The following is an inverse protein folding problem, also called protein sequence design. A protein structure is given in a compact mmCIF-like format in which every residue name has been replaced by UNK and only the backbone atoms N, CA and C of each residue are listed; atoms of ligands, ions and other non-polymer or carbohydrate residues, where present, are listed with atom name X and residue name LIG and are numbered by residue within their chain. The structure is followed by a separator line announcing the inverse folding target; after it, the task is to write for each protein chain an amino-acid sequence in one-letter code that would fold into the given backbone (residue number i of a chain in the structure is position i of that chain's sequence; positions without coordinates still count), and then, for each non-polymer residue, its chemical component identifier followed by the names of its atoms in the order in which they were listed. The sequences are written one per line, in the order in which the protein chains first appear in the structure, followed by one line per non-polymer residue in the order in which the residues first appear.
data_IF_851469952700
#
_entry.id   IF_851469952700
#
_cell.length_a   1.000
_cell.length_b   1.000
_cell.length_c   1.000
_cell.angle_alpha   90.00
_cell.angle_beta   90.00
_cell.angle_gamma   90.00
#
_symmetry.space_group_name_H-M   'P 1'
#
loop_
_entity.id
_entity.type
_entity.pdbx_description
1 polymer ?
#
# COMPACT_ATOMS: atom_id res chain seq x y z
N UNK A 1 -30.28 -0.35 1.87
CA UNK A 1 -29.85 0.56 0.39
C UNK A 1 -28.32 0.20 0.42
N UNK A 2 -28.27 0.04 -1.08
CA UNK A 2 -26.31 -0.86 -1.33
C UNK A 2 -25.59 0.34 -1.79
N UNK A 3 -24.11 0.43 -1.37
CA UNK A 3 -23.06 1.31 -1.54
C UNK A 3 -22.84 1.18 -3.03
N UNK A 4 -22.90 1.81 -3.70
CA UNK A 4 -22.54 2.05 -5.36
C UNK A 4 -21.35 1.82 -5.52
N UNK A 5 -20.94 0.64 -6.26
CA UNK A 5 -19.56 0.78 -6.11
C UNK A 5 -18.32 1.73 -7.08
N UNK A 6 -18.74 2.95 -8.16
CA UNK A 6 -18.21 3.93 -8.03
C UNK A 6 -18.00 4.90 -6.51
N UNK A 7 -19.00 4.79 -5.94
CA UNK A 7 -19.11 5.81 -4.58
C UNK A 7 -17.70 4.77 -3.57
N UNK A 8 -17.08 3.95 -3.80
CA UNK A 8 -16.29 3.03 -2.94
C UNK A 8 -14.83 3.04 -3.47
N UNK A 9 -15.18 2.99 -5.19
CA UNK A 9 -13.62 3.62 -5.60
C UNK A 9 -13.21 5.29 -5.12
N UNK A 10 -14.12 6.04 -5.52
CA UNK A 10 -14.21 7.27 -5.27
C UNK A 10 -13.48 7.57 -3.82
N UNK A 11 -13.92 7.07 -2.51
CA UNK A 11 -14.13 7.20 -1.48
C UNK A 11 -12.55 6.72 -1.07
N UNK A 12 -12.10 5.56 -1.85
CA UNK A 12 -10.43 5.03 -1.22
C UNK A 12 -9.39 5.90 -2.09
N UNK A 13 -9.75 6.42 -3.44
CA UNK A 13 -8.89 7.57 -4.08
C UNK A 13 -8.64 8.59 -3.55
N UNK A 14 -10.25 9.18 -2.62
CA UNK A 14 -9.62 10.55 -2.16
C UNK A 14 -8.92 10.69 -1.07
N UNK A 15 -9.53 9.29 -0.01
CA UNK A 15 -8.49 8.88 0.83
C UNK A 15 -7.39 8.86 1.00
N UNK A 16 -6.75 7.98 -0.15
CA UNK A 16 -5.64 7.86 -0.78
C UNK A 16 -4.57 9.17 -0.74
N UNK A 17 -5.65 9.96 -1.93
CA UNK A 17 -4.90 11.40 -1.92
C UNK A 17 -4.57 12.59 -0.44
N UNK A 18 -5.83 12.51 -0.18
CA UNK A 18 -5.63 13.01 1.24
C UNK A 18 -4.55 12.84 2.59
N UNK A 19 -4.15 11.48 2.33
CA UNK A 19 -3.20 10.77 3.04
C UNK A 19 -1.81 11.47 2.38
N UNK A 20 -1.33 10.98 1.19
CA UNK A 20 -0.36 11.76 0.57
C UNK A 20 -0.48 13.28 0.99
N UNK A 21 -1.38 13.76 0.65
CA UNK A 21 -1.32 15.78 0.90
C UNK A 21 -0.78 15.32 2.51
N UNK A 22 -1.96 14.99 3.03
CA UNK A 22 -1.05 14.90 4.33
C UNK A 22 0.58 14.54 4.73
N UNK A 23 1.09 13.36 4.23
CA UNK A 23 2.56 13.28 4.33
C UNK A 23 3.33 14.42 3.32
N UNK A 24 3.01 14.89 2.43
CA UNK A 24 3.76 16.04 1.57
C UNK A 24 3.58 16.87 2.62
N UNK A 25 2.47 17.29 3.02
CA UNK A 25 2.77 18.53 4.05
C UNK A 25 3.48 18.65 5.11
N UNK A 26 3.95 17.40 5.64
CA UNK A 26 5.02 16.77 7.21
C UNK A 26 6.14 16.70 6.04
N UNK A 27 6.74 16.60 4.90
CA UNK A 27 8.10 16.87 4.17
C UNK A 27 8.11 15.33 4.34
N UNK A 28 7.21 14.63 3.87
CA UNK A 28 7.81 13.29 3.43
C UNK A 28 7.73 13.31 1.59
N UNK A 29 9.32 12.63 1.46
CA UNK A 29 9.85 13.07 -0.13
C UNK A 29 9.50 11.48 -0.75
N UNK A 30 9.40 10.71 -0.10
CA UNK A 30 9.75 8.93 -0.46
C UNK A 30 8.56 8.21 0.09
N UNK A 31 7.61 7.66 -0.65
CA UNK A 31 6.15 7.28 -0.71
C UNK A 31 6.84 5.58 -0.72
N UNK A 32 6.80 4.77 -0.10
CA UNK A 32 6.78 3.57 -0.24
C UNK A 32 5.44 2.34 0.19
N UNK A 33 5.54 1.31 -1.07
CA UNK A 33 4.12 0.91 -1.49
C UNK A 33 4.74 -0.80 -1.21
N UNK A 34 3.72 -1.49 -1.56
CA UNK A 34 4.38 -2.55 -1.96
C UNK A 34 4.56 -3.27 -2.88
N UNK A 35 5.22 -4.52 -3.21
CA UNK A 35 5.23 -4.71 -4.46
C UNK A 35 4.28 -5.89 -4.58
N UNK A 36 3.07 -5.55 -5.18
CA UNK A 36 2.21 -6.66 -5.88
C UNK A 36 2.78 -7.58 -6.33
N UNK A 37 2.98 -9.31 -5.91
CA UNK A 37 3.38 -10.46 -7.16
C UNK A 37 2.02 -10.48 -7.27
N UNK A 38 2.23 -10.47 -8.96
CA UNK A 38 1.12 -11.03 -9.23
C UNK A 38 1.14 -12.37 -9.55
N UNK A 39 -0.36 -13.14 -8.59
CA UNK A 39 -0.68 -14.10 -8.80
C UNK A 39 -1.53 -14.16 -9.24
N UNK A 40 -1.26 -14.78 -11.11
CA UNK A 40 -2.21 -14.66 -11.94
C UNK A 40 -3.21 -15.75 -11.56
N UNK A 41 -4.81 -15.27 -12.07
CA UNK A 41 -6.28 -16.04 -11.92
C UNK A 41 -5.73 -17.30 -11.60
N UNK A 42 -5.03 -17.79 -12.13
CA UNK A 42 -4.98 -18.78 -12.20
C UNK A 42 -4.42 -19.77 -10.04
N UNK A 43 -3.99 -18.84 -9.40
CA UNK A 43 -3.34 -19.14 -8.54
C UNK A 43 -4.69 -18.55 -6.82
N UNK A 44 -5.30 -17.89 -7.40
CA UNK A 44 -6.45 -17.45 -6.48
C UNK A 44 -8.33 -18.72 -6.82
N UNK A 45 -8.31 -19.48 -6.04
CA UNK A 45 -9.24 -20.31 -6.64
C UNK A 45 -10.70 -20.12 -5.90
N UNK A 46 -10.78 -19.10 -4.76
CA UNK A 46 -11.59 -18.66 -4.24
C UNK A 46 -12.59 -17.40 -5.49
N UNK A 47 -14.17 -17.78 -5.29
CA UNK A 47 -14.94 -17.05 -5.38
C UNK A 47 -14.80 -15.56 -5.32
N UNK A 48 -14.41 -15.95 -3.98
CA UNK A 48 -13.99 -14.14 -2.86
C UNK A 48 -13.16 -13.74 -3.12
N UNK A 49 -11.73 -14.25 -3.36
CA UNK A 49 -10.67 -14.02 -4.07
C UNK A 49 -10.67 -13.11 -5.54
N UNK A 50 -11.60 -14.06 -5.90
CA UNK A 50 -11.66 -13.24 -7.72
C UNK A 50 -12.28 -12.03 -7.33
N UNK A 51 -13.91 -11.96 -7.05
CA UNK A 51 -14.38 -11.06 -6.39
C UNK A 51 -13.58 -9.68 -5.82
N UNK A 52 -12.76 -9.55 -5.21
CA UNK A 52 -11.87 -9.08 -4.80
C UNK A 52 -11.23 -8.12 -6.11
N UNK A 53 -10.31 -9.15 -6.64
CA UNK A 53 -9.80 -8.96 -7.63
C UNK A 53 -10.42 -7.76 -8.72
N UNK A 54 -11.48 -8.12 -9.09
CA UNK A 54 -12.46 -7.36 -9.89
C UNK A 54 -12.99 -6.64 -9.53
N UNK A 55 -13.33 -6.12 -7.88
CA UNK A 55 -14.04 -4.99 -7.54
C UNK A 55 -13.18 -3.81 -7.38
N UNK A 56 -11.58 -3.83 -7.05
CA UNK A 56 -10.79 -2.90 -7.30
C UNK A 56 -9.47 -3.60 -7.36
N UNK A 57 -8.85 -3.36 -8.28
CA UNK A 57 -7.20 -3.87 -8.64
C UNK A 57 -6.51 -3.19 -7.52
N UNK A 58 -5.60 -3.65 -6.64
CA UNK A 58 -4.94 -3.10 -5.91
C UNK A 58 -3.85 -2.40 -6.94
N UNK A 59 -3.69 -2.93 -8.17
CA UNK A 59 -2.82 -2.54 -9.08
C UNK A 59 -3.30 -1.05 -9.62
N UNK A 60 -4.49 -1.10 -9.59
CA UNK A 60 -5.48 0.01 -10.02
C UNK A 60 -5.07 1.01 -9.12
N UNK A 61 -4.95 0.90 -7.38
CA UNK A 61 -4.97 1.91 -7.07
C UNK A 61 -3.23 1.98 -6.47
N UNK A 62 -2.65 1.64 -6.70
CA UNK A 62 -0.90 1.65 -7.08
C UNK A 62 -0.35 2.55 -8.22
N UNK A 63 -0.99 2.27 -9.35
CA UNK A 63 -1.34 3.47 -10.26
C UNK A 63 -1.82 4.93 -10.08
N UNK A 64 -2.75 4.98 -9.40
CA UNK A 64 -3.13 6.23 -8.94
C UNK A 64 -2.48 6.44 -7.57
N UNK A 65 -1.83 6.31 -7.14
CA UNK A 65 -1.00 6.37 -6.06
C UNK A 65 0.54 7.04 -6.39
N UNK A 66 1.26 5.93 -7.40
CA UNK A 66 1.95 6.50 -8.51
C UNK A 66 2.19 8.27 -9.14
N UNK A 67 0.95 7.96 -9.66
CA UNK A 67 0.44 9.41 -9.82
C UNK A 67 0.62 10.74 -9.01
N UNK A 68 -0.64 10.16 -8.13
CA UNK A 68 -0.52 11.11 -7.12
C UNK A 68 0.87 11.88 -6.61
N UNK A 69 1.74 10.64 -5.85
CA UNK A 69 2.98 11.32 -5.43
C UNK A 69 3.76 11.99 -6.22
N UNK A 70 3.74 11.58 -7.62
CA UNK A 70 4.80 12.31 -8.91
C UNK A 70 3.86 13.83 -8.48
N UNK A 71 3.18 13.67 -8.75
CA UNK A 71 2.09 15.38 -8.91
C UNK A 71 2.08 16.68 -7.83
N UNK A 72 2.98 15.79 -6.85
CA UNK A 72 3.03 16.75 -5.45
C UNK A 72 5.08 15.85 -4.85
N UNK A 73 5.46 16.25 -6.21
CA UNK A 73 6.98 16.13 -6.40
C UNK A 73 7.51 15.11 -4.91
N UNK A 74 6.92 13.93 -4.87
CA UNK A 74 7.69 12.83 -4.06
C UNK A 74 7.83 11.61 -5.18
N UNK A 75 8.51 10.71 -4.73
CA UNK A 75 9.37 10.09 -4.99
C UNK A 75 8.70 8.26 -4.92
N UNK A 76 7.87 7.86 -5.93
CA UNK A 76 7.39 6.66 -5.54
C UNK A 76 7.89 5.38 -5.41
N UNK A 77 8.01 4.67 -4.54
CA UNK A 77 8.68 3.29 -5.07
C UNK A 77 7.73 2.18 -4.12
N UNK A 78 8.27 1.01 -4.74
CA UNK A 78 7.58 -0.32 -4.58
C UNK A 78 9.15 -1.47 -4.09
N UNK A 79 8.39 -1.94 -2.93
CA UNK A 79 9.64 -2.59 -2.28
C UNK A 79 8.96 -3.70 -1.80
N UNK A 80 9.69 -4.99 -2.25
CA UNK A 80 9.08 -6.62 -2.16
C UNK A 80 8.41 -6.43 -0.95
N UNK A 81 7.53 -7.18 -0.28
CA UNK A 81 6.57 -7.16 0.76
C UNK A 81 7.22 -8.73 1.28
N UNK A 82 8.04 -9.79 0.70
CA UNK A 82 8.78 -10.67 1.67
C UNK A 82 8.90 -10.71 3.34
N UNK A 83 7.69 -11.73 3.91
CA UNK A 83 7.84 -11.66 5.51
C UNK A 83 7.63 -9.98 6.34
N UNK A 84 6.85 -9.38 5.18
CA UNK A 84 6.58 -8.41 5.87
C UNK A 84 5.63 -8.45 6.90
N UNK A 85 4.79 -9.22 6.68
CA UNK A 85 3.72 -9.52 7.62
C UNK A 85 4.19 -10.62 9.04
N UNK A 86 4.47 -11.24 8.75
CA UNK A 86 5.85 -12.24 9.73
C UNK A 86 6.00 -11.44 10.46
N UNK A 87 7.27 -10.53 10.25
CA UNK A 87 7.82 -9.51 11.44
C UNK A 87 7.07 -8.85 11.83
N UNK A 88 6.00 -8.18 11.43
CA UNK A 88 5.51 -7.47 11.60
C UNK A 88 4.45 -8.10 13.13
N UNK A 89 4.42 -9.21 12.94
CA UNK A 89 3.16 -9.92 13.96
C UNK A 89 4.54 -10.03 15.22
N UNK A 90 5.09 -10.14 15.28
CA UNK A 90 6.91 -10.12 16.03
C UNK A 90 6.89 -8.87 16.90
N UNK A 91 6.84 -7.88 16.19
CA UNK A 91 7.13 -6.42 16.51
C UNK A 91 6.03 -5.78 16.73
N UNK A 92 4.68 -6.00 16.47
CA UNK A 92 3.81 -5.49 16.86
C UNK A 92 3.34 -5.01 18.20
N UNK A 93 3.71 -5.79 18.81
CA UNK A 93 3.46 -5.78 20.33
C UNK A 93 4.58 -4.85 21.03
N UNK A 94 5.76 -5.06 20.63
CA UNK A 94 6.96 -4.12 21.41
C UNK A 94 6.53 -2.45 20.64
N UNK A 95 6.10 -2.58 19.28
CA UNK A 95 6.10 -1.29 18.95
C UNK A 95 4.68 -0.71 19.32
N UNK A 96 3.74 -1.09 20.02
CA UNK A 96 2.12 -0.37 20.83
C UNK A 96 1.29 -0.56 19.13
N UNK A 97 1.36 -0.67 18.66
CA UNK A 97 0.77 -0.58 16.96
C UNK A 97 0.23 -1.83 16.34
N UNK A 98 -1.09 -1.16 15.65
CA UNK A 98 -1.79 -2.51 14.99
C UNK A 98 -0.66 -3.35 14.27
N UNK A 99 -1.05 -4.55 13.19
CA UNK A 99 0.20 -5.83 12.27
C UNK A 99 -0.09 -4.43 11.05
N UNK A 100 -1.06 -4.03 10.83
CA UNK A 100 -0.75 -3.46 9.16
C UNK A 100 0.14 -1.91 9.50
N UNK A 101 0.29 -1.62 10.90
CA UNK A 101 0.80 -0.20 10.75
C UNK A 101 2.66 -0.71 11.23
N UNK A 102 2.54 -1.99 11.54
CA UNK A 102 4.02 -2.26 11.83
C UNK A 102 4.38 -3.11 10.75
N UNK A 103 3.59 -3.25 9.63
CA UNK A 103 4.53 -4.08 8.62
C UNK A 103 4.52 -3.07 7.38
N UNK A 104 3.73 -2.14 7.88
CA UNK A 104 4.80 -0.46 7.04
C UNK A 104 5.48 0.25 7.68
N UNK A 105 5.70 0.16 8.99
CA UNK A 105 7.35 0.52 9.65
C UNK A 105 8.63 -0.69 8.63
N UNK A 106 7.73 -2.22 8.42
CA UNK A 106 8.90 -2.70 8.23
C UNK A 106 9.11 -2.30 6.69
N UNK A 107 8.33 -2.27 5.72
CA UNK A 107 8.57 -2.01 4.48
C UNK A 107 9.64 -0.60 4.29
N UNK A 108 8.85 0.74 5.17
CA UNK A 108 9.84 1.57 4.77
C UNK A 108 11.11 1.30 5.46
N UNK A 109 11.63 0.43 6.94
CA UNK A 109 13.09 0.35 7.59
C UNK A 109 13.83 -0.69 5.92
N UNK A 110 12.90 -1.89 5.19
CA UNK A 110 13.75 -2.59 3.94
C UNK A 110 14.25 -1.16 2.86
N UNK A 111 13.55 -0.37 2.65
CA UNK A 111 13.36 0.52 1.78
C UNK A 111 15.06 1.21 2.06
N UNK A 112 15.13 1.87 3.09
CA UNK A 112 16.19 2.02 3.60
C UNK A 112 17.42 1.49 3.97
N UNK A 113 17.29 0.17 3.80
CA UNK A 113 18.17 -0.47 4.02
C UNK A 113 18.87 -0.64 2.62
N UNK A 114 17.82 -1.13 1.61
CA UNK A 114 18.18 -1.16 0.34
C UNK A 114 18.48 0.13 -0.56
N UNK A 115 18.01 0.95 -0.26
CA UNK A 115 17.91 2.47 -0.98
C UNK A 115 18.83 3.82 -0.62
N UNK A 116 18.94 3.85 0.65
CA UNK A 116 19.79 4.65 1.07
C UNK A 116 21.13 4.80 1.95
N UNK A 117 21.15 2.95 1.68
CA UNK A 117 22.33 2.61 2.82
C UNK A 117 23.12 1.36 2.04
N UNK A 118 22.64 1.41 0.54
CA UNK A 118 23.88 0.69 0.18
C UNK A 118 24.35 1.63 -1.16
#
# INVERSE_FOLDING_TARGET
QGYGEGKAKDKRLKALSELIDYATVHGAKTFVFEKLKMNGRKNISTKTGNRKLTRFAAHELLSHAEIMVKKRGGEFVQINPAYSSQSARIINQDLGVDVHTASAVVLGLRYLHTHKYT
#
